data_IF_557223890213
#
_entry.id   IF_557223890213
#
_cell.length_a   1.000
_cell.length_b   1.000
_cell.length_c   1.000
_cell.angle_alpha   90.00
_cell.angle_beta   90.00
_cell.angle_gamma   90.00
#
_symmetry.space_group_name_H-M   'P 1'
#
loop_
_entity.id
_entity.type
_entity.pdbx_description
1 polymer ?
#
# COMPACT_ATOMS: atom_id res chain seq x y z
N UNK A 1 -35.73 17.51 -30.48
CA UNK A 1 -36.06 15.98 -29.68
C UNK A 1 -35.02 15.24 -29.90
N UNK A 2 -34.24 15.00 -30.63
CA UNK A 2 -33.00 13.85 -30.56
C UNK A 2 -32.15 14.27 -30.85
N UNK A 3 -31.70 15.63 -30.40
CA UNK A 3 -30.28 16.14 -29.70
C UNK A 3 -30.38 16.02 -28.06
N UNK A 4 -31.40 16.25 -27.61
CA UNK A 4 -31.59 15.90 -26.22
C UNK A 4 -31.41 14.25 -25.37
N UNK A 5 -31.49 13.53 -26.57
CA UNK A 5 -31.11 12.05 -26.76
C UNK A 5 -29.92 11.79 -26.47
N UNK A 6 -29.31 12.12 -27.82
CA UNK A 6 -27.78 11.97 -27.82
C UNK A 6 -26.93 13.01 -26.49
N UNK A 7 -27.32 13.94 -26.22
CA UNK A 7 -26.52 14.37 -25.35
C UNK A 7 -26.96 13.36 -23.46
N UNK A 8 -28.10 12.92 -23.88
CA UNK A 8 -28.28 11.79 -22.21
C UNK A 8 -27.77 10.98 -22.48
N UNK A 9 -27.33 9.84 -23.42
CA UNK A 9 -26.74 8.94 -23.99
C UNK A 9 -25.08 9.06 -23.79
N UNK A 10 -24.34 10.16 -23.88
CA UNK A 10 -23.60 10.85 -23.81
C UNK A 10 -22.98 10.79 -22.07
N UNK A 11 -24.05 11.44 -21.64
CA UNK A 11 -24.20 11.68 -20.19
C UNK A 11 -23.58 10.15 -19.63
N UNK A 12 -24.97 9.34 -20.06
CA UNK A 12 -24.81 7.97 -19.72
C UNK A 12 -23.54 6.88 -19.45
N UNK A 13 -22.84 7.51 -20.49
CA UNK A 13 -21.65 6.49 -20.74
C UNK A 13 -20.70 6.85 -19.31
N UNK A 14 -20.51 8.57 -19.36
CA UNK A 14 -19.37 8.90 -18.50
C UNK A 14 -20.12 8.45 -17.16
N UNK A 15 -21.19 8.82 -16.30
CA UNK A 15 -21.60 8.38 -15.15
C UNK A 15 -21.53 6.67 -14.98
N UNK A 16 -21.16 5.86 -15.90
CA UNK A 16 -21.29 4.51 -16.04
C UNK A 16 -19.29 4.20 -15.20
N UNK A 17 -18.91 4.86 -16.10
CA UNK A 17 -16.92 4.87 -16.01
C UNK A 17 -16.42 5.28 -14.51
N UNK A 18 -17.30 6.45 -14.01
CA UNK A 18 -16.86 6.95 -12.82
C UNK A 18 -17.72 6.00 -11.99
N UNK A 19 -18.58 5.55 -11.94
CA UNK A 19 -19.09 4.85 -10.95
C UNK A 19 -18.61 3.36 -10.27
N UNK A 20 -17.56 2.88 -11.92
CA UNK A 20 -16.56 2.09 -11.76
C UNK A 20 -15.50 2.16 -10.95
N UNK A 21 -14.80 3.09 -11.17
CA UNK A 21 -13.55 3.90 -10.52
C UNK A 21 -14.18 4.34 -9.45
N UNK A 22 -15.00 4.62 -8.58
CA UNK A 22 -15.44 5.05 -7.19
C UNK A 22 -15.73 3.85 -6.26
N UNK A 23 -16.51 2.72 -7.19
CA UNK A 23 -16.60 1.34 -6.12
C UNK A 23 -14.99 1.05 -5.82
N UNK A 24 -14.58 0.61 -7.15
CA UNK A 24 -13.14 0.01 -6.98
C UNK A 24 -12.26 1.08 -5.48
N UNK A 25 -12.34 2.13 -5.77
CA UNK A 25 -11.43 3.47 -4.66
C UNK A 25 -12.33 2.65 -3.08
N UNK A 26 -13.60 2.90 -2.95
CA UNK A 26 -14.15 1.93 -1.72
C UNK A 26 -13.40 0.67 -1.31
N UNK A 27 -13.58 -0.01 -2.52
CA UNK A 27 -13.21 -2.09 -2.39
C UNK A 27 -11.84 -1.66 -1.79
N UNK A 28 -10.62 -1.11 -2.04
CA UNK A 28 -9.12 -0.91 -1.92
C UNK A 28 -9.38 -0.04 -0.68
N UNK A 29 -9.86 0.37 0.08
CA UNK A 29 -10.12 1.05 1.64
C UNK A 29 -10.55 0.24 2.30
N UNK A 30 -11.94 -0.50 2.20
CA UNK A 30 -12.21 -2.12 2.86
C UNK A 30 -11.12 -2.37 2.50
N UNK A 31 -10.64 -3.07 1.68
CA UNK A 31 -9.09 -3.94 2.03
C UNK A 31 -8.02 -3.53 3.08
N UNK A 32 -8.10 -2.24 3.59
CA UNK A 32 -7.32 -1.72 4.56
C UNK A 32 -6.11 -0.95 3.77
N UNK A 33 -6.25 -0.40 2.57
CA UNK A 33 -5.02 0.87 1.89
C UNK A 33 -6.01 2.00 2.58
N UNK A 34 -4.76 2.97 2.60
CA UNK A 34 -4.70 4.08 3.45
C UNK A 34 -4.61 4.91 1.90
N UNK A 35 -5.03 5.99 1.94
CA UNK A 35 -4.17 7.31 1.58
C UNK A 35 -5.11 6.98 -0.05
N UNK A 36 -6.33 6.11 -0.43
CA UNK A 36 -6.75 5.96 -1.19
C UNK A 36 -7.22 6.91 -2.28
N UNK A 37 -6.88 7.48 -3.71
CA UNK A 37 -7.30 8.48 -4.66
C UNK A 37 -7.93 7.92 -5.76
N UNK A 38 -8.85 8.46 -6.37
CA UNK A 38 -8.72 7.70 -7.80
C UNK A 38 -9.08 9.11 -8.65
N UNK A 39 -8.54 9.01 -10.29
CA UNK A 39 -9.37 9.82 -10.80
C UNK A 39 -9.41 9.31 -12.32
N UNK A 40 -9.96 10.03 -13.20
CA UNK A 40 -10.26 9.38 -14.89
C UNK A 40 -10.29 10.79 -15.24
N UNK A 41 -9.46 10.09 -16.67
CA UNK A 41 -9.25 11.09 -17.34
C UNK A 41 -9.36 10.72 -18.81
N UNK A 42 -9.72 11.27 -20.31
CA UNK A 42 -9.82 10.71 -21.56
C UNK A 42 -8.83 9.50 -21.76
N UNK A 43 -7.94 9.62 -21.71
CA UNK A 43 -7.04 8.40 -21.76
C UNK A 43 -6.34 7.77 -20.89
N UNK A 44 -6.80 7.80 -19.40
CA UNK A 44 -6.33 7.33 -18.28
C UNK A 44 -7.14 7.08 -16.79
N UNK A 45 -6.96 5.91 -16.10
CA UNK A 45 -7.70 5.90 -15.18
C UNK A 45 -7.11 5.87 -13.90
N UNK A 46 -6.75 6.52 -12.78
CA UNK A 46 -5.35 6.24 -12.12
C UNK A 46 -6.29 6.21 -10.51
N UNK A 47 -5.45 5.19 -10.01
CA UNK A 47 -5.46 4.81 -8.62
C UNK A 47 -4.13 5.28 -7.59
N UNK A 48 -4.31 5.67 -6.24
CA UNK A 48 -3.01 6.12 -5.52
C UNK A 48 -3.63 4.68 -4.35
N UNK A 49 -2.80 4.07 -3.55
CA UNK A 49 -2.70 3.89 -2.44
C UNK A 49 -1.17 3.56 -1.42
N UNK A 50 -1.90 3.15 -0.54
CA UNK A 50 -0.52 3.11 0.48
C UNK A 50 -0.72 1.81 1.04
N UNK A 51 0.39 0.75 1.10
CA UNK A 51 -0.10 -0.46 1.94
C UNK A 51 0.08 -0.19 3.13
N UNK A 52 -0.70 -0.29 3.91
CA UNK A 52 -0.59 -0.49 5.72
C UNK A 52 -0.90 -2.01 6.15
N UNK A 53 -2.60 -2.43 5.23
CA UNK A 53 -2.65 -3.90 5.69
C UNK A 53 -2.10 -5.21 5.77
N UNK A 54 -0.88 -5.32 4.81
CA UNK A 54 -0.36 -6.38 4.10
C UNK A 54 1.25 -6.56 4.63
N UNK A 55 1.92 -7.35 5.27
CA UNK A 55 3.43 -7.36 6.10
C UNK A 55 4.31 -7.00 4.86
N UNK A 56 3.52 -7.75 3.27
CA UNK A 56 4.86 -7.43 2.06
C UNK A 56 4.44 -6.56 1.51
N UNK A 57 4.45 -5.78 0.68
CA UNK A 57 4.41 -4.87 -0.19
C UNK A 57 4.15 -5.64 -1.73
N UNK A 58 4.35 -6.44 -1.56
CA UNK A 58 4.58 -7.16 -3.05
C UNK A 58 2.77 -7.44 -3.06
N UNK A 59 2.51 -8.15 -1.68
CA UNK A 59 1.27 -8.61 -1.70
C UNK A 59 0.26 -7.60 -1.90
N UNK A 60 0.41 -6.02 -0.98
CA UNK A 60 -0.76 -5.46 -1.22
C UNK A 60 -0.44 -5.42 -2.23
N UNK A 61 0.08 -4.61 -3.09
CA UNK A 61 0.07 -4.09 -4.82
C UNK A 61 -0.48 -5.48 -5.62
N UNK A 62 -0.54 -6.81 -5.19
CA UNK A 62 -0.55 -7.91 -6.05
C UNK A 62 -2.07 -7.76 -5.61
N UNK A 63 -3.00 -7.71 -4.60
CA UNK A 63 -4.07 -7.29 -4.04
C UNK A 63 -4.94 -6.32 -4.42
N UNK A 64 -4.07 -5.13 -4.44
CA UNK A 64 -4.37 -3.75 -5.31
C UNK A 64 -4.65 -4.42 -6.74
N UNK A 65 -4.12 -4.45 -7.61
CA UNK A 65 -4.12 -4.75 -8.95
C UNK A 65 -5.53 -5.74 -8.85
N UNK A 66 -5.57 -6.84 -8.38
CA UNK A 66 -6.88 -8.08 -8.39
C UNK A 66 -7.94 -7.35 -8.48
N UNK A 67 -8.04 -6.83 -7.52
CA UNK A 67 -9.16 -5.57 -6.60
C UNK A 67 -9.85 -4.95 -7.87
N UNK A 68 -8.33 -4.18 -8.47
CA UNK A 68 -8.61 -3.40 -9.99
C UNK A 68 -9.16 -3.95 -11.14
N UNK A 69 -8.62 -5.10 -11.20
CA UNK A 69 -9.06 -6.00 -12.38
C UNK A 69 -10.27 -6.43 -12.00
N UNK A 70 -10.64 -7.50 -10.96
CA UNK A 70 -12.06 -7.53 -10.67
C UNK A 70 -13.18 -6.80 -10.92
N UNK A 71 -13.08 -5.60 -10.70
CA UNK A 71 -13.42 -4.08 -10.90
C UNK A 71 -13.70 -3.86 -12.58
N UNK A 72 -13.18 -4.49 -13.50
CA UNK A 72 -12.83 -4.25 -14.77
C UNK A 72 -12.50 -3.27 -14.99
N UNK A 73 -10.96 -3.15 -16.28
CA UNK A 73 -10.52 -2.23 -16.55
C UNK A 73 -11.15 -1.42 -17.28
N UNK A 74 -10.88 0.39 -17.40
CA UNK A 74 -11.41 1.32 -18.37
C UNK A 74 -10.99 0.68 -19.90
N UNK A 75 -12.75 0.31 -20.52
CA UNK A 75 -12.25 0.89 -22.40
C UNK A 75 -11.47 1.50 -22.89
N UNK A 76 -10.27 1.27 -23.80
CA UNK A 76 -9.66 1.90 -24.22
C UNK A 76 -8.80 2.99 -23.77
N UNK A 77 -8.71 2.89 -22.64
CA UNK A 77 -7.90 3.72 -21.56
C UNK A 77 -6.86 2.84 -20.80
N UNK A 78 -5.63 3.63 -20.31
CA UNK A 78 -4.99 3.16 -19.69
C UNK A 78 -5.21 3.14 -18.37
N UNK A 79 -5.21 1.76 -17.59
CA UNK A 79 -5.36 2.07 -16.22
C UNK A 79 -4.08 1.93 -15.41
N UNK A 80 -3.85 2.74 -14.01
CA UNK A 80 -2.75 3.19 -14.04
C UNK A 80 -2.28 3.00 -12.39
N UNK A 81 -1.96 2.32 -11.16
CA UNK A 81 -1.75 2.28 -9.97
C UNK A 81 -0.38 3.13 -9.37
N UNK A 82 -0.76 4.00 -8.69
CA UNK A 82 0.59 4.34 -8.16
C UNK A 82 0.59 4.13 -6.65
N UNK A 83 1.36 3.25 -6.23
CA UNK A 83 1.77 2.97 -5.10
C UNK A 83 2.80 4.45 -3.69
N UNK A 84 2.20 4.45 -2.73
CA UNK A 84 2.89 5.42 -2.12
C UNK A 84 3.19 5.23 -0.46
N UNK A 85 4.21 5.78 -0.54
CA UNK A 85 4.70 5.31 1.37
C UNK A 85 4.68 6.81 1.48
N UNK A 86 4.17 6.94 3.15
CA UNK A 86 3.76 8.52 3.81
C UNK A 86 3.13 9.22 2.61
N UNK A 87 2.29 8.68 2.33
CA UNK A 87 1.83 9.83 1.01
C UNK A 87 2.69 10.36 -0.32
N UNK A 88 3.64 9.81 -0.21
CA UNK A 88 4.53 9.88 -1.06
C UNK A 88 5.18 8.75 -2.14
N UNK A 89 4.61 9.51 -3.67
CA UNK A 89 4.76 8.08 -4.35
C UNK A 89 5.85 7.56 -4.83
N UNK A 90 5.80 6.16 -4.48
CA UNK A 90 7.21 5.18 -4.71
C UNK A 90 7.27 4.74 -6.22
N UNK A 91 6.53 4.07 -7.06
CA UNK A 91 6.48 3.19 -8.16
C UNK A 91 5.06 3.71 -9.09
N UNK A 92 4.81 3.46 -10.30
CA UNK A 92 3.66 3.21 -10.58
C UNK A 92 3.37 1.94 -11.51
N UNK A 93 2.62 1.73 -11.93
CA UNK A 93 2.02 0.29 -12.18
C UNK A 93 0.97 0.89 -13.34
N UNK A 94 0.97 -0.13 -14.74
CA UNK A 94 0.02 0.36 -15.72
C UNK A 94 0.16 -0.54 -16.04
N UNK A 95 -1.24 -0.89 -16.84
CA UNK A 95 -2.04 -1.61 -17.58
C UNK A 95 -3.14 -1.18 -18.43
N UNK A 96 -3.03 -1.38 -19.75
CA UNK A 96 -3.72 -0.82 -20.76
C UNK A 96 -4.77 -2.20 -21.16
N UNK A 97 -6.03 -2.23 -21.40
CA UNK A 97 -7.32 -3.04 -21.99
C UNK A 97 -7.12 -3.28 -23.14
N UNK A 98 -6.99 -4.96 -23.15
CA UNK A 98 -6.76 -5.03 -24.65
C UNK A 98 -8.23 -4.77 -25.16
N UNK A 99 -8.05 -4.19 -26.74
CA UNK A 99 -9.58 -3.54 -27.38
C UNK A 99 -9.81 -4.57 -28.33
N UNK A 100 -10.07 -6.24 -27.78
CA UNK A 100 -10.41 -7.33 -28.34
C UNK A 100 -11.59 -7.69 -27.67
N UNK A 101 -12.64 -7.59 -27.96
CA UNK A 101 -14.01 -8.58 -27.26
C UNK A 101 -14.38 -9.91 -26.64
N UNK A 102 -12.93 -10.64 -27.17
CA UNK A 102 -12.38 -12.04 -26.38
C UNK A 102 -12.10 -11.44 -24.87
N UNK A 103 -12.92 -12.23 -23.94
CA UNK A 103 -12.84 -12.02 -22.64
C UNK A 103 -11.25 -12.43 -22.17
N UNK A 104 -9.99 -11.97 -22.49
CA UNK A 104 -8.92 -12.49 -22.18
C UNK A 104 -8.60 -11.84 -20.79
N UNK A 105 -8.60 -12.96 -19.78
CA UNK A 105 -8.90 -12.72 -18.35
C UNK A 105 -6.88 -11.80 -18.23
N UNK A 106 -7.08 -10.37 -18.15
CA UNK A 106 -5.59 -10.06 -18.01
C UNK A 106 -5.33 -10.01 -16.52
N UNK A 107 -4.06 -10.48 -16.65
CA UNK A 107 -2.91 -11.29 -15.74
C UNK A 107 -2.15 -10.06 -15.13
N UNK A 108 -1.81 -10.07 -13.84
CA UNK A 108 -0.84 -9.35 -13.05
C UNK A 108 0.37 -9.01 -14.12
N UNK A 109 0.66 -10.36 -14.70
CA UNK A 109 1.93 -9.92 -15.61
C UNK A 109 1.42 -8.84 -16.87
N UNK A 110 0.59 -8.27 -17.11
CA UNK A 110 0.10 -7.75 -18.25
C UNK A 110 0.42 -6.49 -17.35
N UNK A 111 0.59 -6.02 -16.44
CA UNK A 111 1.04 -4.87 -15.65
C UNK A 111 2.87 -4.50 -15.59
N UNK A 112 2.78 -3.29 -16.25
CA UNK A 112 4.40 -2.71 -16.22
C UNK A 112 4.67 -2.06 -15.46
N UNK A 113 5.91 -1.94 -14.53
CA UNK A 113 6.27 -0.79 -13.38
C UNK A 113 7.14 -0.12 -13.58
N UNK A 114 6.81 0.70 -13.55
CA UNK A 114 8.05 2.19 -13.68
C UNK A 114 8.30 3.08 -12.37
N UNK A 115 9.51 3.25 -12.66
CA UNK A 115 9.99 4.69 -11.13
C UNK A 115 9.70 6.03 -11.69
N UNK A 116 9.00 6.09 -13.10
CA UNK A 116 8.88 7.43 -13.73
C UNK A 116 7.58 7.78 -13.34
N UNK A 117 7.35 8.75 -12.74
CA UNK A 117 5.21 8.82 -12.39
C UNK A 117 4.93 10.27 -13.12
N UNK A 118 5.22 10.60 -14.15
CA UNK A 118 5.06 11.52 -14.88
C UNK A 118 4.14 12.26 -14.28
N UNK A 119 2.67 13.23 -15.52
CA UNK A 119 2.31 13.98 -14.62
C UNK A 119 0.89 13.53 -13.96
N UNK A 120 0.85 11.63 -14.20
CA UNK A 120 -0.14 11.03 -13.33
C UNK A 120 -0.67 11.55 -12.18
N UNK A 121 0.70 10.95 -11.29
CA UNK A 121 0.71 12.04 -9.52
C UNK A 121 0.39 13.29 -9.35
N UNK A 122 0.43 14.32 -10.36
CA UNK A 122 -0.08 15.76 -10.39
C UNK A 122 -1.68 15.84 -10.22
N UNK A 123 -1.80 15.19 -11.07
CA UNK A 123 -3.63 14.82 -11.64
C UNK A 123 -4.13 14.40 -10.06
N UNK A 124 -3.90 12.85 -9.97
CA UNK A 124 -4.98 12.33 -8.83
C UNK A 124 -4.24 12.79 -7.33
N UNK A 125 -3.15 13.80 -7.40
CA UNK A 125 -3.22 14.46 -5.88
C UNK A 125 -3.89 15.18 -5.83
N UNK A 126 -4.36 16.23 -6.51
CA UNK A 126 -5.69 17.36 -6.79
C UNK A 126 -7.04 16.74 -6.05
N UNK A 127 -7.12 15.35 -6.34
CA UNK A 127 -8.42 14.76 -5.70
C UNK A 127 -8.07 14.38 -4.13
N UNK A 128 -9.68 14.30 -3.61
CA UNK A 128 -9.93 13.97 -2.69
C UNK A 128 -9.34 12.55 -2.27
N UNK A 129 -8.82 12.29 -0.76
CA UNK A 129 -8.26 10.97 -0.23
C UNK A 129 -9.46 10.81 0.15
N UNK A 130 -9.95 9.18 -0.01
CA UNK A 130 -10.92 8.30 0.70
C UNK A 130 -11.08 8.11 2.13
N UNK A 131 -9.28 8.01 2.42
CA UNK A 131 -9.30 7.90 3.68
C UNK A 131 -7.85 8.44 4.21
N UNK A 132 -7.10 8.38 5.08
CA UNK A 132 -5.93 9.13 5.17
C UNK A 132 -5.33 8.45 6.51
N UNK A 133 -4.06 8.37 6.06
CA UNK A 133 -2.83 7.75 7.00
C UNK A 133 -2.61 8.72 8.43
N UNK A 134 -3.14 9.88 7.96
CA UNK A 134 -2.10 10.96 9.13
C UNK A 134 -3.05 11.32 9.95
N UNK A 135 -2.20 11.34 11.07
CA UNK A 135 -2.55 11.08 12.85
C UNK A 135 -3.11 9.65 13.20
N UNK A 136 -2.84 9.02 12.47
CA UNK A 136 -3.16 7.04 12.21
C UNK A 136 -2.25 6.82 14.05
N UNK A 137 -2.29 5.98 14.63
CA UNK A 137 -1.60 6.08 16.05
C UNK A 137 -1.82 4.22 15.54
N UNK A 138 -0.23 3.98 15.11
CA UNK A 138 -0.66 2.24 15.12
C UNK A 138 0.52 1.83 16.37
N UNK A 139 0.30 1.08 16.76
CA UNK A 139 0.46 -0.10 17.80
C UNK A 139 1.27 -1.57 17.16
N UNK A 140 2.24 -1.47 17.33
CA UNK A 140 2.70 -2.81 16.62
C UNK A 140 3.65 -3.52 17.63
N UNK A 141 3.83 -4.53 17.90
CA UNK A 141 4.51 -5.92 18.98
C UNK A 141 5.15 -6.51 18.12
N UNK A 142 6.94 -6.28 18.27
CA UNK A 142 7.60 -7.19 17.42
C UNK A 142 8.43 -8.04 18.64
N UNK A 143 8.43 -9.14 18.20
CA UNK A 143 8.63 -10.41 18.94
C UNK A 143 10.44 -10.37 18.24
N UNK A 144 11.53 -10.64 19.24
CA UNK A 144 13.14 -10.72 18.63
C UNK A 144 13.38 -11.45 19.42
N UNK A 145 14.12 -12.78 18.85
CA UNK A 145 15.33 -13.64 18.84
C UNK A 145 16.11 -13.07 18.56
N UNK A 146 17.46 -12.91 19.34
CA UNK A 146 19.06 -12.55 19.37
C UNK A 146 19.62 -13.69 19.93
N UNK A 147 20.45 -14.03 18.85
CA UNK A 147 22.17 -15.23 19.54
C UNK A 147 23.04 -13.51 19.27
N UNK A 148 23.98 -14.32 20.38
CA UNK A 148 25.13 -13.58 20.36
C UNK A 148 26.41 -14.19 21.25
N UNK A 149 27.19 -14.40 20.48
CA UNK A 149 28.49 -15.33 20.40
C UNK A 149 29.49 -14.71 21.00
N UNK A 150 30.04 -14.73 22.15
CA UNK A 150 30.84 -13.81 22.78
C UNK A 150 32.43 -14.80 22.38
N UNK A 151 32.99 -14.04 21.35
CA UNK A 151 34.25 -15.19 21.14
C UNK A 151 35.46 -15.65 22.16
N UNK A 152 35.67 -14.57 22.49
CA UNK A 152 36.73 -14.36 23.59
C UNK A 152 36.56 -15.87 24.61
N UNK A 153 34.98 -16.21 25.09
CA UNK A 153 35.03 -16.95 25.79
C UNK A 153 34.02 -18.38 25.98
N UNK A 154 33.76 -18.10 24.20
CA UNK A 154 32.71 -19.58 23.74
C UNK A 154 31.63 -19.35 24.60
N UNK A 155 30.83 -18.16 24.93
CA UNK A 155 29.70 -18.27 25.55
C UNK A 155 28.61 -17.33 24.36
N UNK A 156 27.72 -18.77 24.45
CA UNK A 156 26.13 -18.18 23.61
C UNK A 156 25.27 -17.55 24.29
N UNK A 157 24.50 -16.44 23.98
CA UNK A 157 23.77 -15.64 24.88
C UNK A 157 22.68 -15.92 23.84
N UNK A 158 21.28 -16.46 24.60
CA UNK A 158 20.01 -16.06 24.08
C UNK A 158 19.16 -14.62 24.57
N UNK A 159 18.59 -14.43 23.59
CA UNK A 159 17.81 -13.12 24.01
C UNK A 159 16.27 -13.02 23.63
N UNK A 160 15.63 -13.08 24.75
CA UNK A 160 14.23 -12.64 23.68
C UNK A 160 13.56 -11.45 24.49
N UNK A 161 13.47 -10.64 23.65
CA UNK A 161 12.87 -9.53 23.88
C UNK A 161 11.64 -9.04 23.02
N UNK A 162 10.66 -8.78 23.86
CA UNK A 162 9.11 -8.13 23.10
C UNK A 162 9.79 -6.55 22.80
N UNK A 163 8.94 -5.71 22.09
CA UNK A 163 9.65 -4.82 20.99
C UNK A 163 7.88 -4.08 20.55
N UNK A 164 7.70 -3.48 21.64
CA UNK A 164 5.94 -2.54 21.40
C UNK A 164 6.94 -1.35 20.88
N UNK A 165 5.96 -0.75 19.61
CA UNK A 165 6.81 0.09 19.08
C UNK A 165 5.18 0.97 18.71
N UNK A 166 4.84 2.34 18.91
CA UNK A 166 4.13 2.96 18.41
C UNK A 166 4.53 4.04 17.54
N UNK A 167 3.83 4.12 16.39
CA UNK A 167 3.90 5.03 14.86
C UNK A 167 3.19 5.65 15.22
N UNK A 168 3.71 7.38 14.75
CA UNK A 168 2.60 8.28 14.11
C UNK A 168 2.83 8.80 12.59
N UNK A 169 1.81 8.79 11.78
CA UNK A 169 2.16 9.67 10.69
C UNK A 169 1.67 11.18 10.96
N UNK A 170 3.08 11.72 11.08
CA UNK A 170 2.66 13.17 10.78
C UNK A 170 2.10 14.18 10.32
N UNK A 171 2.69 14.13 8.71
CA UNK A 171 2.03 14.84 7.59
C UNK A 171 2.96 13.70 6.44
N UNK A 172 3.04 14.75 5.41
CA UNK A 172 3.51 13.62 4.38
C UNK A 172 4.88 13.90 4.53
N UNK A 173 5.66 12.64 4.37
CA UNK A 173 6.58 12.09 4.09
C UNK A 173 7.46 11.87 5.56
N UNK A 174 6.65 11.85 7.03
CA UNK A 174 7.18 12.26 7.80
C UNK A 174 6.09 11.15 8.75
N UNK A 175 6.94 10.51 9.47
CA UNK A 175 6.27 9.59 10.55
C UNK A 175 7.04 9.60 11.67
N UNK A 176 6.53 9.88 12.95
CA UNK A 176 7.60 9.65 14.30
C UNK A 176 7.26 8.18 14.68
N UNK A 177 8.19 7.10 15.04
CA UNK A 177 8.13 5.99 15.65
C UNK A 177 8.68 5.90 17.42
N UNK A 178 8.30 5.51 18.24
CA UNK A 178 8.64 5.28 19.28
C UNK A 178 8.66 3.45 19.89
N UNK A 179 10.14 3.13 19.91
CA UNK A 179 9.75 2.03 20.40
C UNK A 179 10.89 1.18 21.77
N UNK A 180 9.75 0.58 22.40
CA UNK A 180 10.59 0.00 23.76
C UNK A 180 10.88 -1.27 23.50
N UNK A 181 11.96 -1.67 23.74
CA UNK A 181 12.25 -2.90 24.20
C UNK A 181 12.45 -3.65 25.34
N UNK A 182 11.42 -4.73 25.52
CA UNK A 182 11.29 -5.17 27.10
C UNK A 182 11.93 -6.86 26.82
N UNK A 183 13.29 -6.65 27.69
CA UNK A 183 13.95 -8.39 27.92
C UNK A 183 12.95 -9.15 28.31
N UNK A 184 12.42 -10.43 28.02
CA UNK A 184 11.54 -10.93 28.44
C UNK A 184 12.48 -12.38 28.92
N UNK A 185 13.62 -12.85 28.15
CA UNK A 185 14.43 -13.74 28.40
C UNK A 185 15.76 -13.45 28.12
N UNK A 186 17.09 -14.00 29.11
CA UNK A 186 18.12 -13.40 28.16
C UNK A 186 19.00 -14.08 29.67
N UNK A 187 19.72 -15.19 28.95
CA UNK A 187 20.27 -16.31 29.33
C UNK A 187 21.82 -15.87 29.75
N UNK A 188 22.12 -14.73 29.91
CA UNK A 188 23.83 -14.17 29.68
C UNK A 188 24.04 -13.43 31.17
N UNK A 189 22.79 -13.07 32.07
CA UNK A 189 23.36 -12.98 33.40
C UNK A 189 23.50 -13.65 34.08
N UNK A 190 22.97 -14.65 34.35
CA UNK A 190 23.42 -15.72 35.63
C UNK A 190 25.27 -16.22 35.99
N UNK A 191 25.16 -15.58 34.21
CA UNK A 191 26.68 -16.33 33.84
C UNK A 191 27.49 -15.40 34.39
N UNK A 192 27.31 -13.94 34.10
CA UNK A 192 27.77 -12.73 35.36
C UNK A 192 28.10 -12.64 36.70
N UNK A 193 26.82 -13.45 37.52
CA UNK A 193 26.46 -13.10 38.53
C UNK A 193 27.91 -14.61 38.47
N UNK A 194 27.68 -15.36 38.71
CA UNK A 194 28.13 -16.59 39.09
C UNK A 194 29.61 -16.13 39.26
N UNK A 195 30.46 -15.58 38.18
CA UNK A 195 31.52 -15.46 37.77
C UNK A 195 32.48 -13.74 38.79
N UNK A 196 31.11 -12.67 39.36
CA UNK A 196 31.83 -11.51 40.41
C UNK A 196 31.55 -12.03 41.26
N UNK A 197 30.91 -13.22 41.81
CA UNK A 197 30.76 -13.56 42.95
C UNK A 197 31.51 -14.68 43.70
N UNK A 198 32.63 -14.73 43.67
CA UNK A 198 33.05 -15.86 44.24
C UNK A 198 33.49 -16.28 45.78
#
# INVERSE_FOLDING_TARGET
>A
MWFCMLLAAIYSQFVWGQAGGEATAEELVQMGFENVRWTETETERIYTVENSAYKLNGVGVAKAIETIQKSGLPEGKTCRLIVTKLNIPQISLTCTAPETEDSVQVSTKDWRVSYDLDDSWKKVKKEKKKNSSLFKVDILIYPQLSFKNLIITQIYQVLFDLSPTIEVSLWEGMKLSGQLRVPVYNDGYGYLEDKIHP
#
